data_IF_871996449275
#
_entry.id   IF_871996449275
#
_cell.length_a   1.000
_cell.length_b   1.000
_cell.length_c   1.000
_cell.angle_alpha   90.00
_cell.angle_beta   90.00
_cell.angle_gamma   90.00
#
_symmetry.space_group_name_H-M   'P 1'
#
loop_
_entity.id
_entity.type
_entity.pdbx_description
1 polymer ?
#
# COMPACT_ATOMS: atom_id res chain seq x y z
N UNK A 1 2.81 -21.83 -11.20
CA UNK A 1 3.27 -20.50 -11.32
C UNK A 1 3.19 -20.17 -9.71
N UNK A 2 4.04 -19.68 -9.30
CA UNK A 2 3.94 -19.16 -7.44
C UNK A 2 3.52 -17.78 -8.04
N UNK A 3 2.03 -17.61 -7.10
CA UNK A 3 1.52 -16.62 -7.18
C UNK A 3 1.62 -14.81 -7.27
N UNK A 4 3.17 -15.43 -6.48
CA UNK A 4 4.20 -14.00 -6.32
C UNK A 4 5.18 -13.33 -7.74
N UNK A 5 5.36 -14.95 -8.40
CA UNK A 5 5.81 -14.53 -9.88
C UNK A 5 5.21 -13.77 -10.94
N UNK A 6 4.46 -14.59 -11.12
CA UNK A 6 2.98 -13.52 -12.18
C UNK A 6 2.58 -12.33 -11.67
N UNK A 7 2.45 -11.79 -10.17
CA UNK A 7 2.57 -10.84 -10.04
C UNK A 7 3.51 -9.86 -10.59
N UNK A 8 4.39 -10.27 -10.10
CA UNK A 8 5.73 -8.93 -10.69
C UNK A 8 6.12 -9.48 -11.76
N UNK A 9 5.41 -10.52 -13.05
CA UNK A 9 5.80 -10.36 -14.36
C UNK A 9 4.61 -9.11 -15.01
N UNK A 10 3.18 -9.26 -14.49
CA UNK A 10 2.57 -8.29 -14.70
C UNK A 10 2.92 -6.64 -14.69
N UNK A 11 3.57 -6.34 -12.89
CA UNK A 11 3.76 -5.40 -12.36
C UNK A 11 4.78 -4.70 -13.77
N UNK A 12 5.61 -5.66 -13.93
CA UNK A 12 6.90 -5.51 -14.93
C UNK A 12 6.52 -5.22 -16.15
N UNK A 13 5.37 -6.19 -17.02
CA UNK A 13 4.82 -5.44 -18.49
C UNK A 13 4.10 -4.23 -18.47
N UNK A 14 3.02 -4.03 -17.27
CA UNK A 14 2.74 -2.93 -17.12
C UNK A 14 3.42 -1.63 -17.38
N UNK A 15 4.42 -1.58 -15.93
CA UNK A 15 4.89 -0.65 -15.61
C UNK A 15 6.06 -0.33 -16.20
N UNK A 16 7.22 -1.15 -16.93
CA UNK A 16 8.22 -1.22 -17.48
C UNK A 16 9.27 -0.68 -16.84
N UNK A 17 10.05 0.33 -17.31
CA UNK A 17 11.02 1.30 -16.60
C UNK A 17 10.28 3.09 -16.20
N UNK A 18 9.26 3.03 -16.09
CA UNK A 18 8.50 4.11 -15.38
C UNK A 18 8.92 3.90 -13.95
N UNK A 19 9.62 5.77 -13.58
CA UNK A 19 10.02 5.67 -12.68
C UNK A 19 8.72 7.35 -11.61
N UNK A 20 8.67 6.87 -10.60
CA UNK A 20 7.64 7.73 -9.82
C UNK A 20 8.24 9.28 -9.99
N UNK A 21 9.11 9.57 -9.58
CA UNK A 21 9.28 11.05 -10.14
C UNK A 21 9.23 11.45 -11.56
N UNK A 22 9.16 10.62 -12.49
CA UNK A 22 9.04 11.20 -14.00
C UNK A 22 7.27 10.72 -14.33
N UNK A 23 6.87 10.92 -13.40
CA UNK A 23 5.25 10.74 -13.79
C UNK A 23 4.87 12.39 -14.04
N UNK A 24 3.62 12.23 -15.04
CA UNK A 24 2.92 13.55 -14.65
C UNK A 24 2.13 14.17 -13.64
N UNK A 25 1.87 13.13 -13.26
CA UNK A 25 1.57 13.64 -11.48
C UNK A 25 2.21 12.97 -10.71
N UNK A 26 2.27 13.50 -9.51
CA UNK A 26 2.74 13.40 -8.17
C UNK A 26 2.50 11.94 -7.89
N UNK A 27 3.19 10.90 -7.52
CA UNK A 27 2.52 9.89 -6.76
C UNK A 27 3.32 9.65 -5.57
N UNK A 28 2.39 9.03 -4.72
CA UNK A 28 3.19 8.43 -3.29
C UNK A 28 2.22 6.84 -3.01
N UNK A 29 3.09 6.19 -3.15
CA UNK A 29 2.74 4.83 -3.02
C UNK A 29 3.11 4.21 -1.34
N UNK A 30 2.25 3.55 -0.56
CA UNK A 30 2.86 2.98 0.08
C UNK A 30 2.83 1.60 0.84
N UNK A 31 3.58 0.96 1.38
CA UNK A 31 3.33 -0.29 1.43
C UNK A 31 4.39 -0.49 3.03
N UNK A 32 4.00 -1.81 3.37
CA UNK A 32 4.60 -1.90 5.39
C UNK A 32 5.94 -2.72 4.94
N UNK A 33 6.82 -2.19 5.52
CA UNK A 33 7.96 -3.14 6.09
C UNK A 33 7.82 -4.23 7.14
N UNK A 34 7.66 -5.10 7.09
CA UNK A 34 7.36 -6.26 7.91
C UNK A 34 8.80 -6.25 9.19
N UNK A 35 10.10 -5.93 8.51
CA UNK A 35 10.92 -6.07 9.61
C UNK A 35 10.85 -4.79 10.89
N UNK A 36 11.06 -3.77 10.23
CA UNK A 36 10.33 -2.50 10.83
C UNK A 36 9.31 -2.32 11.30
N UNK A 37 8.25 -3.09 10.62
CA UNK A 37 6.77 -2.93 11.16
C UNK A 37 6.58 -1.61 10.71
N UNK A 38 7.04 -0.78 9.53
CA UNK A 38 6.75 0.82 9.37
C UNK A 38 6.02 0.91 8.51
N UNK A 39 5.51 2.22 7.76
CA UNK A 39 4.52 2.42 6.67
C UNK A 39 5.57 2.96 6.18
N UNK A 40 5.81 2.66 4.74
CA UNK A 40 6.70 3.08 4.20
C UNK A 40 6.47 4.03 2.95
N UNK A 41 6.49 5.33 2.43
CA UNK A 41 5.65 6.02 2.04
C UNK A 41 7.28 6.34 0.51
N UNK A 42 6.83 5.57 -0.84
CA UNK A 42 7.57 5.46 -1.79
C UNK A 42 7.34 7.08 -2.44
N UNK A 43 8.01 8.21 -3.08
CA UNK A 43 7.96 9.41 -3.46
C UNK A 43 8.59 9.61 -4.94
N UNK A 44 9.43 8.37 -5.14
CA UNK A 44 10.97 8.23 -6.22
C UNK A 44 11.08 6.46 -6.38
N UNK A 45 11.95 6.39 -7.14
CA UNK A 45 12.27 5.17 -7.84
C UNK A 45 11.36 4.21 -8.60
N UNK A 46 11.62 3.03 -8.82
CA UNK A 46 10.92 2.32 -10.17
C UNK A 46 9.42 1.93 -9.57
N UNK A 47 8.85 2.05 -10.43
CA UNK A 47 7.59 2.10 -10.16
C UNK A 47 6.52 0.55 -9.88
N UNK A 48 7.29 -0.20 -10.85
CA UNK A 48 6.65 -1.71 -11.11
C UNK A 48 7.04 -2.40 -9.47
N UNK A 49 8.30 -2.33 -8.92
CA UNK A 49 8.48 -3.18 -7.57
C UNK A 49 7.96 -2.10 -6.50
N UNK A 50 7.73 -1.02 -6.64
CA UNK A 50 6.84 -0.58 -5.48
C UNK A 50 5.51 -0.95 -5.09
N UNK A 51 4.46 -0.33 -6.23
CA UNK A 51 3.11 -0.65 -7.00
C UNK A 51 2.81 -2.22 -6.56
N UNK A 52 3.82 -3.41 -6.68
CA UNK A 52 3.83 -4.35 -6.47
C UNK A 52 3.63 -4.46 -4.87
N UNK A 53 5.00 -4.28 -4.13
CA UNK A 53 4.56 -4.19 -2.79
C UNK A 53 3.72 -3.88 -2.02
N UNK A 54 2.90 -2.34 -2.18
CA UNK A 54 2.06 -1.99 -2.36
C UNK A 54 0.20 -2.50 -2.21
N UNK A 55 0.31 -3.38 -3.12
CA UNK A 55 -0.85 -4.64 -3.40
C UNK A 55 -0.37 -6.41 -3.37
N UNK A 56 1.05 -6.08 -2.12
CA UNK A 56 0.66 -7.48 -1.91
C UNK A 56 0.42 -8.21 -0.37
N UNK A 57 -0.50 -8.55 -0.78
CA UNK A 57 -1.81 -8.95 0.38
C UNK A 57 -0.93 -9.96 0.83
N UNK A 58 -0.88 -9.91 2.40
CA UNK A 58 -0.27 -11.21 2.97
C UNK A 58 -1.51 -12.10 3.09
N UNK A 59 -0.92 -13.50 3.46
CA UNK A 59 -1.46 -14.81 3.35
C UNK A 59 -1.64 -15.47 1.34
N UNK A 60 -2.18 -14.06 0.92
CA UNK A 60 -2.29 -14.32 -0.86
C UNK A 60 -1.16 -14.38 -1.22
N UNK A 61 -0.24 -13.39 -1.30
CA UNK A 61 0.83 -13.53 -1.93
C UNK A 61 2.38 -13.28 -1.00
N UNK A 62 3.55 -14.08 -1.50
CA UNK A 62 4.83 -13.74 -0.42
C UNK A 62 5.31 -12.62 -0.42
N UNK A 63 6.03 -12.03 0.88
CA UNK A 63 6.54 -10.65 0.89
C UNK A 63 7.26 -10.20 -0.21
N UNK A 64 7.51 -9.12 -0.98
CA UNK A 64 8.05 -8.68 -2.02
C UNK A 64 9.66 -8.13 -0.99
N UNK A 65 11.08 -8.20 -1.51
CA UNK A 65 12.02 -8.29 -1.38
C UNK A 65 12.48 -6.73 -2.06
N UNK A 66 12.57 -5.51 -1.35
CA UNK A 66 12.83 -4.66 -2.52
C UNK A 66 13.83 -3.39 -1.30
N UNK A 67 14.87 -2.87 -1.61
CA UNK A 67 15.98 -1.79 -1.32
C UNK A 67 16.18 -2.60 0.48
N UNK A 68 16.35 -3.33 0.38
CA UNK A 68 16.72 -4.59 1.52
C UNK A 68 15.69 -4.35 2.37
N UNK A 69 14.46 -4.00 2.06
CA UNK A 69 12.97 -4.68 2.81
C UNK A 69 11.92 -5.65 2.91
N UNK A 70 11.59 -6.22 3.59
CA UNK A 70 10.85 -7.17 3.13
C UNK A 70 9.00 -6.45 3.22
N UNK A 71 8.50 -6.11 2.16
CA UNK A 71 7.47 -5.35 2.14
C UNK A 71 6.21 -6.19 1.54
N UNK A 72 5.38 -5.90 2.14
CA UNK A 72 3.89 -6.00 1.91
C UNK A 72 2.47 -5.08 1.68
N UNK A 73 1.39 -5.46 1.59
CA UNK A 73 0.58 -4.55 1.18
C UNK A 73 0.39 -3.55 2.68
N UNK A 74 0.57 -1.94 2.24
CA UNK A 74 0.38 -0.74 3.11
C UNK A 74 -1.21 -0.78 3.94
N UNK A 75 -2.22 -1.52 3.03
CA UNK A 75 -3.26 -1.21 4.10
C UNK A 75 -3.84 -2.10 5.21
N UNK A 76 -2.67 -3.08 5.61
CA UNK A 76 -2.81 -3.61 6.60
C UNK A 76 -2.11 -2.48 8.09
N UNK A 77 -1.26 -1.47 7.47
CA UNK A 77 -1.28 -0.09 8.34
C UNK A 77 -2.31 0.78 8.28
N UNK A 78 -2.24 1.04 6.93
CA UNK A 78 -3.24 2.19 6.66
C UNK A 78 -3.58 1.89 5.27
N UNK A 79 -5.39 1.56 5.32
CA UNK A 79 -5.69 1.23 4.04
C UNK A 79 -6.29 2.52 3.83
N UNK A 80 -6.60 3.50 4.13
CA UNK A 80 -6.57 5.20 3.91
C UNK A 80 -5.66 5.73 4.20
N UNK A 81 -4.38 5.73 3.53
CA UNK A 81 -3.31 6.80 3.92
C UNK A 81 -3.11 8.30 3.59
N UNK A 82 -4.60 9.35 4.36
CA UNK A 82 -4.30 10.30 4.32
C UNK A 82 -3.30 11.21 4.93
N UNK A 83 -3.10 10.65 6.00
CA UNK A 83 -1.83 11.10 7.10
C UNK A 83 -0.39 11.17 5.71
N UNK A 84 -0.21 10.13 5.29
CA UNK A 84 0.77 10.09 4.42
C UNK A 84 0.48 11.34 3.28
N UNK A 85 -0.94 11.43 2.69
CA UNK A 85 -0.94 12.25 1.58
C UNK A 85 -0.92 13.76 1.54
N UNK A 86 -1.51 13.91 3.16
CA UNK A 86 -1.45 15.43 4.01
C UNK A 86 0.19 15.60 4.17
N UNK A 87 0.95 14.62 4.60
CA UNK A 87 2.86 15.23 4.84
C UNK A 87 3.13 15.59 3.57
N UNK A 88 2.58 14.60 2.54
CA UNK A 88 3.07 14.88 1.39
C UNK A 88 3.07 16.30 0.71
N UNK A 89 2.00 16.22 0.45
CA UNK A 89 1.69 17.71 -0.05
C UNK A 89 0.26 18.12 1.08
N UNK A 90 0.93 18.98 1.67
CA UNK A 90 0.42 19.78 2.83
C UNK A 90 -0.71 20.83 2.12
N UNK A 91 -2.05 21.00 2.31
CA UNK A 91 -2.93 22.04 2.05
C UNK A 91 -3.87 21.84 0.81
N UNK A 92 -5.06 22.39 0.66
CA UNK A 92 -6.13 22.08 -0.28
C UNK A 92 -6.67 20.77 0.69
N UNK A 93 -7.53 20.32 -0.94
CA UNK A 93 -8.64 19.30 0.08
C UNK A 93 -8.11 18.03 -0.66
N UNK A 94 -8.09 17.20 0.37
CA UNK A 94 -8.45 16.24 0.03
C UNK A 94 -9.32 15.44 -0.22
N UNK A 95 -9.62 14.50 -1.44
CA UNK A 95 -10.51 13.67 -1.78
C UNK A 95 -10.31 12.10 -1.40
N UNK A 96 -10.56 11.22 -0.45
CA UNK A 96 -10.74 10.00 -0.19
C UNK A 96 -11.74 9.21 -0.86
N UNK A 97 -11.31 8.27 -1.33
CA UNK A 97 -12.28 7.05 -2.26
C UNK A 97 -11.62 5.80 -1.16
N UNK A 98 -12.87 5.39 -0.26
CA UNK A 98 -12.90 4.15 0.30
C UNK A 98 -13.89 3.19 -0.21
N UNK A 99 -13.22 1.98 -0.86
CA UNK A 99 -13.98 0.96 -1.28
C UNK A 99 -14.01 -0.06 -0.45
N UNK A 100 -15.26 -0.16 0.04
CA UNK A 100 -15.80 -1.03 1.46
C UNK A 100 -16.13 -2.45 0.23
N UNK A 101 -15.73 -3.34 0.49
CA UNK A 101 -16.21 -4.59 -0.19
C UNK A 101 -17.38 -5.37 0.74
N UNK A 102 -17.81 -5.15 2.31
CA UNK A 102 -18.72 -5.49 3.23
C UNK A 102 -20.13 -5.08 2.11
N UNK A 103 -20.74 -5.77 2.53
CA UNK A 103 -22.48 -5.83 2.30
C UNK A 103 -23.21 -4.49 2.16
N UNK A 104 -23.19 -3.78 1.50
CA UNK A 104 -24.07 -2.33 2.00
C UNK A 104 -24.51 -1.47 3.07
N UNK A 105 -23.75 -1.43 3.83
CA UNK A 105 -23.73 -0.73 5.26
C UNK A 105 -22.75 0.64 4.71
N UNK A 106 -23.70 1.76 4.41
CA UNK A 106 -22.86 3.25 4.66
C UNK A 106 -22.13 3.05 5.97
N UNK A 107 -20.83 2.91 5.61
CA UNK A 107 -19.74 3.28 6.64
C UNK A 107 -20.16 4.96 7.21
N UNK A 108 -20.16 5.51 9.07
CA UNK A 108 -20.28 6.64 8.93
C UNK A 108 -18.60 7.11 8.64
N UNK A 109 -18.76 8.47 8.63
CA UNK A 109 -16.92 8.61 8.64
C UNK A 109 -16.58 8.65 9.13
N UNK A 110 -16.63 8.78 10.92
CA UNK A 110 -15.98 7.77 12.25
C UNK A 110 -15.23 6.52 11.62
N UNK A 111 -16.20 5.71 10.94
CA UNK A 111 -15.87 4.34 10.94
C UNK A 111 -14.78 4.22 9.95
N UNK A 112 -15.31 5.18 8.17
CA UNK A 112 -14.14 5.13 7.55
C UNK A 112 -12.45 5.77 7.98
N UNK A 113 -12.65 6.46 9.11
CA UNK A 113 -11.29 7.39 9.48
C UNK A 113 -10.62 6.20 10.73
N UNK A 114 -11.87 5.21 11.50
CA UNK A 114 -11.18 3.86 11.89
C UNK A 114 -10.57 3.40 11.65
N UNK A 115 -11.31 2.73 10.26
CA UNK A 115 -10.63 1.99 9.45
C UNK A 115 -9.24 2.51 8.96
N UNK A 116 -9.02 3.51 9.21
CA UNK A 116 -7.72 4.43 8.39
C UNK A 116 -6.76 3.85 9.34
N UNK A 117 -6.65 3.33 10.74
CA UNK A 117 -5.92 2.88 11.96
C UNK A 117 -6.15 2.42 12.54
N UNK A 118 -6.94 1.74 12.00
CA UNK A 118 -7.33 -0.54 12.84
C UNK A 118 -7.76 -1.32 11.97
N UNK A 119 -6.68 -2.36 10.96
CA UNK A 119 -6.88 -4.05 11.20
C UNK A 119 -5.90 -4.13 11.12
N UNK A 120 -6.09 -5.85 11.16
CA UNK A 120 -4.78 -6.77 11.30
C UNK A 120 -3.64 -7.27 11.67
N UNK A 121 -2.84 -6.07 12.35
CA UNK A 121 -1.63 -5.98 12.73
C UNK A 121 -1.20 -6.87 13.75
N UNK A 122 -2.21 -7.11 14.56
CA UNK A 122 -1.96 -8.05 15.92
C UNK A 122 -2.32 -8.83 15.81
N UNK A 123 -3.31 -9.75 14.82
CA UNK A 123 -3.44 -11.60 14.48
C UNK A 123 -2.70 -11.96 13.71
N UNK A 124 -1.71 -11.12 12.95
CA UNK A 124 -0.75 -11.99 12.40
C UNK A 124 0.79 -11.67 12.52
N UNK A 125 1.16 -10.94 13.52
CA UNK A 125 1.85 -10.30 14.60
C UNK A 125 2.04 -11.51 15.70
N UNK A 126 0.51 -12.19 16.42
CA UNK A 126 1.11 -12.94 17.23
C UNK A 126 0.84 -14.30 17.28
N UNK A 127 1.29 -14.48 15.70
CA UNK A 127 1.35 -15.68 15.25
C UNK A 127 2.59 -16.24 14.50
N UNK A 128 3.86 -15.49 14.76
CA UNK A 128 5.01 -15.43 14.66
C UNK A 128 5.83 -15.88 15.55
#
# INVERSE_FOLDING_TARGET
LTSGLFQETLCKEFFQNLHIEDLPVKLLVTAVDLRTKELINYTAGPVAPVVRASGNLPIVFPPCAHDGRMLVDGGIMSNLPVESVASYAPGGYTLAVDVDLSPGIPASDAEILSRSTTSTVSEILSRS
#
